data_IF_326910477926
#
_entry.id   IF_326910477926
#
_cell.length_a   1.000
_cell.length_b   1.000
_cell.length_c   1.000
_cell.angle_alpha   90.00
_cell.angle_beta   90.00
_cell.angle_gamma   90.00
#
_symmetry.space_group_name_H-M   'P 1'
#
loop_
_entity.id
_entity.type
_entity.pdbx_description
1 polymer ?
#
# COMPACT_ATOMS: atom_id res chain seq x y z
N UNK A 1 -1.89 30.90 18.95
CA UNK A 1 -2.14 31.18 17.50
C UNK A 1 -1.79 30.57 16.61
N UNK A 2 -1.69 29.08 16.06
CA UNK A 2 -2.46 27.92 15.69
C UNK A 2 -2.27 28.72 13.56
N UNK A 3 -0.92 28.38 13.39
CA UNK A 3 -0.70 28.23 11.72
C UNK A 3 -1.02 27.27 11.24
N UNK A 4 -2.11 26.29 11.02
CA UNK A 4 -2.00 25.16 10.33
C UNK A 4 -2.13 25.39 8.59
N UNK A 5 -0.92 24.97 7.78
CA UNK A 5 -0.99 25.26 6.47
C UNK A 5 -2.25 23.57 5.83
N UNK A 6 -3.18 24.51 5.01
CA UNK A 6 -4.03 23.29 4.57
C UNK A 6 -2.98 22.63 3.56
N UNK A 7 -2.77 21.09 3.37
CA UNK A 7 -2.42 20.33 2.63
C UNK A 7 -3.47 19.57 1.58
N UNK A 8 -4.25 19.97 1.08
CA UNK A 8 -4.54 19.54 0.14
C UNK A 8 -5.22 20.64 -1.42
N UNK A 9 -4.45 19.96 -2.05
CA UNK A 9 -4.56 20.58 -3.61
C UNK A 9 -3.53 20.21 -4.73
N UNK A 10 -3.70 18.82 -4.72
CA UNK A 10 -3.38 18.15 -6.34
C UNK A 10 -3.64 16.99 -6.51
N UNK A 11 -4.62 16.93 -7.14
CA UNK A 11 -4.83 15.45 -7.71
C UNK A 11 -4.56 15.69 -8.78
N UNK A 12 -3.50 15.06 -9.49
CA UNK A 12 -2.41 14.54 -10.07
C UNK A 12 -2.90 13.35 -11.01
N UNK A 13 -3.60 13.31 -12.21
CA UNK A 13 -3.96 12.21 -12.75
C UNK A 13 -2.53 11.94 -13.49
N UNK A 14 -1.69 10.49 -12.85
CA UNK A 14 -0.82 10.38 -13.66
C UNK A 14 -1.17 8.74 -13.54
N UNK A 15 -1.23 8.23 -14.49
CA UNK A 15 -1.79 6.51 -14.89
C UNK A 15 -0.44 5.55 -14.58
N UNK A 16 -0.25 5.06 -13.80
CA UNK A 16 0.28 3.95 -13.49
C UNK A 16 -0.26 2.61 -13.80
N UNK A 17 0.26 2.01 -14.52
CA UNK A 17 -0.20 0.86 -14.67
C UNK A 17 -0.09 -0.43 -13.78
N UNK A 18 -0.87 -0.62 -12.85
CA UNK A 18 -0.77 -1.49 -11.73
C UNK A 18 -0.83 -2.72 -12.56
N UNK A 19 0.21 -3.51 -12.35
CA UNK A 19 -0.03 -5.04 -12.57
C UNK A 19 -0.95 -5.78 -11.41
N UNK A 20 -2.27 -6.16 -11.32
CA UNK A 20 -2.93 -7.36 -10.66
C UNK A 20 -1.87 -8.73 -10.86
N UNK A 21 -1.42 -9.38 -10.18
CA UNK A 21 -0.91 -10.70 -9.91
C UNK A 21 -2.37 -11.61 -9.22
N UNK A 22 -2.40 -11.79 -10.43
CA UNK A 22 -3.65 -13.01 -9.77
C UNK A 22 -2.94 -14.80 -9.77
N UNK A 23 -2.51 -14.94 -8.33
CA UNK A 23 -1.92 -16.55 -8.21
C UNK A 23 -3.07 -17.44 -8.09
N UNK A 24 -3.68 -18.19 -9.11
CA UNK A 24 -4.62 -19.47 -8.60
C UNK A 24 -4.48 -20.51 -8.47
N UNK A 25 -4.06 -21.16 -7.71
CA UNK A 25 -3.63 -22.53 -7.33
C UNK A 25 -4.90 -23.23 -6.08
N UNK A 26 -5.56 -23.77 -6.51
CA UNK A 26 -6.19 -24.40 -5.50
C UNK A 26 -4.97 -25.91 -5.33
N UNK A 27 -4.28 -25.99 -4.12
CA UNK A 27 -3.90 -27.02 -3.58
C UNK A 27 -4.46 -27.41 -1.97
N UNK A 28 -4.52 -28.60 -1.55
CA UNK A 28 -4.77 -28.87 0.12
C UNK A 28 -4.03 -29.58 -0.03
N UNK A 29 -2.83 -29.53 1.17
CA UNK A 29 -2.00 -30.12 1.82
C UNK A 29 -1.82 -28.91 3.01
N UNK A 30 -2.21 -29.55 4.47
CA UNK A 30 -1.32 -29.21 5.46
C UNK A 30 -0.11 -29.36 5.36
N UNK A 31 0.88 -28.49 5.75
CA UNK A 31 1.96 -28.32 6.40
C UNK A 31 2.63 -26.72 6.59
N UNK A 32 2.61 -26.05 7.45
CA UNK A 32 3.67 -24.84 8.21
C UNK A 32 3.74 -24.16 7.13
N UNK A 33 3.10 -23.70 6.02
CA UNK A 33 3.49 -22.35 5.30
C UNK A 33 2.98 -21.44 6.60
N UNK A 34 3.74 -20.52 6.67
CA UNK A 34 3.24 -19.63 8.01
C UNK A 34 2.02 -19.11 7.92
N UNK A 35 1.05 -19.14 8.44
CA UNK A 35 -0.58 -18.70 8.47
C UNK A 35 -0.98 -17.58 7.32
N UNK A 36 -1.14 -18.09 6.47
CA UNK A 36 -1.50 -17.09 5.33
C UNK A 36 -2.82 -15.92 5.72
N UNK A 37 -2.38 -15.16 5.40
CA UNK A 37 -3.23 -13.89 6.29
C UNK A 37 -4.52 -13.83 6.08
N UNK A 38 -5.38 -13.14 7.42
CA UNK A 38 -7.06 -13.47 7.57
C UNK A 38 -7.46 -12.89 6.37
N UNK A 39 -6.94 -11.85 5.71
CA UNK A 39 -7.54 -11.11 4.54
C UNK A 39 -7.71 -11.83 3.34
N UNK A 40 -9.02 -12.65 2.65
CA UNK A 40 -8.91 -13.01 1.59
C UNK A 40 -9.81 -12.19 0.47
N UNK A 41 -8.98 -11.86 -0.78
CA UNK A 41 -10.05 -10.88 -2.22
C UNK A 41 -9.95 -11.83 -3.30
N UNK A 42 -11.20 -11.65 -3.63
CA UNK A 42 -11.60 -12.36 -4.76
C UNK A 42 -12.63 -11.41 -5.64
N UNK A 43 -12.79 -12.24 -7.01
CA UNK A 43 -13.96 -10.86 -7.88
C UNK A 43 -14.64 -12.09 -8.21
N UNK A 44 -15.95 -11.96 -8.12
CA UNK A 44 -17.12 -12.96 -8.54
C UNK A 44 -18.39 -12.07 -9.09
N UNK A 45 -18.44 -12.35 -10.32
CA UNK A 45 -19.71 -11.49 -11.24
C UNK A 45 -19.24 -10.10 -11.46
N UNK A 46 -17.84 -10.07 -11.06
CA UNK A 46 -17.57 -8.44 -11.61
C UNK A 46 -17.37 -7.57 -10.10
N UNK A 47 -18.01 -7.92 -8.87
CA UNK A 47 -17.80 -7.74 -7.99
C UNK A 47 -16.64 -7.92 -7.18
N UNK A 48 -16.01 -7.25 -6.37
CA UNK A 48 -14.66 -7.12 -5.30
C UNK A 48 -15.56 -7.99 -3.89
N UNK A 49 -14.90 -9.31 -3.58
CA UNK A 49 -15.11 -9.51 -2.28
C UNK A 49 -14.27 -9.46 -1.17
N UNK A 50 -13.88 -9.51 -0.47
CA UNK A 50 -13.21 -9.61 0.84
C UNK A 50 -13.55 -10.62 1.61
N UNK A 51 -13.26 -11.79 2.19
CA UNK A 51 -13.50 -12.95 3.28
C UNK A 51 -14.75 -13.45 2.86
N UNK A 52 -15.00 -13.50 1.42
CA UNK A 52 -16.40 -14.18 1.27
C UNK A 52 -17.08 -13.03 0.19
N UNK A 53 -17.19 -11.79 1.55
CA UNK A 53 -18.47 -10.75 1.93
C UNK A 53 -18.39 -9.64 0.94
N UNK A 54 -19.00 -9.36 -0.33
CA UNK A 54 -19.01 -8.27 -1.22
C UNK A 54 -18.72 -6.74 -0.55
N UNK A 55 -17.91 -6.28 -1.43
CA UNK A 55 -17.28 -4.96 -0.74
C UNK A 55 -18.29 -3.87 -0.66
N UNK A 56 -18.76 -2.78 0.25
CA UNK A 56 -19.31 -2.09 0.94
C UNK A 56 -21.33 -2.39 0.05
N UNK A 57 -21.77 -3.63 0.86
CA UNK A 57 -22.84 -4.05 0.65
C UNK A 57 -23.91 -2.63 0.91
N UNK A 58 -24.97 -2.84 0.36
CA UNK A 58 -26.31 -1.86 0.00
C UNK A 58 -25.54 -0.18 -0.04
N UNK A 59 -24.32 0.51 -0.49
CA UNK A 59 -23.71 1.32 -1.02
C UNK A 59 -23.91 1.56 -2.19
N UNK A 60 -23.70 3.09 -2.67
CA UNK A 60 -23.12 3.66 -4.49
C UNK A 60 -21.93 2.66 -4.85
N UNK A 61 -21.08 1.86 -3.80
CA UNK A 61 -19.71 1.50 -4.18
C UNK A 61 -19.95 0.11 -4.14
N UNK A 62 -20.80 -0.17 -3.62
CA UNK A 62 -21.16 -1.76 -3.48
C UNK A 62 -20.98 -2.95 -4.91
N UNK A 63 -19.79 -3.53 -4.19
CA UNK A 63 -19.00 -4.60 -5.19
C UNK A 63 -17.69 -3.90 -5.86
N UNK A 64 -17.27 -2.59 -5.44
CA UNK A 64 -16.74 -1.66 -5.78
C UNK A 64 -14.91 -1.83 -4.98
N UNK A 65 -13.61 -1.38 -5.42
CA UNK A 65 -12.80 -1.81 -4.54
C UNK A 65 -12.38 -0.17 -3.99
N UNK A 66 -13.08 0.31 -3.04
CA UNK A 66 -12.84 1.82 -2.88
C UNK A 66 -11.15 1.70 -1.77
N UNK A 67 -10.51 2.42 -2.95
CA UNK A 67 -9.07 2.56 -2.64
C UNK A 67 -8.40 3.75 -2.73
N UNK A 68 -7.47 4.22 -1.87
CA UNK A 68 -6.70 5.35 -1.84
C UNK A 68 -5.22 4.94 -2.00
N UNK A 69 -4.89 6.18 -2.38
CA UNK A 69 -3.25 6.18 -3.05
C UNK A 69 -2.42 7.05 -1.69
N UNK A 70 -1.89 5.80 -0.75
CA UNK A 70 -0.75 5.90 0.51
C UNK A 70 0.43 5.81 -0.08
N UNK A 71 0.93 5.99 -1.14
CA UNK A 71 2.04 5.23 -2.21
C UNK A 71 3.41 5.87 -1.09
N UNK A 72 3.12 7.48 -0.53
CA UNK A 72 4.37 7.17 0.50
C UNK A 72 4.61 6.61 1.67
N UNK A 73 3.60 6.29 2.31
CA UNK A 73 3.27 5.64 3.65
C UNK A 73 4.25 5.01 4.18
N UNK A 74 4.86 4.14 3.16
CA UNK A 74 5.89 3.78 4.01
C UNK A 74 7.36 4.09 3.37
N UNK A 75 7.57 5.14 2.69
CA UNK A 75 8.55 5.93 2.37
C UNK A 75 9.62 6.56 3.36
N UNK A 76 10.82 6.47 2.75
CA UNK A 76 12.23 6.47 3.17
C UNK A 76 12.96 7.47 2.54
N UNK A 77 13.61 8.67 2.62
CA UNK A 77 14.30 9.08 1.90
C UNK A 77 16.18 8.90 2.67
N UNK A 78 16.70 8.12 1.50
CA UNK A 78 18.26 8.15 1.85
C UNK A 78 19.11 9.02 1.70
N UNK A 79 18.73 10.32 1.24
CA UNK A 79 19.10 11.40 1.10
C UNK A 79 18.78 12.50 2.26
N UNK A 80 17.92 12.31 3.28
CA UNK A 80 17.28 13.00 4.10
C UNK A 80 17.16 11.77 5.25
N UNK A 81 18.38 12.37 6.54
CA UNK A 81 18.48 11.60 7.45
C UNK A 81 17.35 12.17 8.66
N UNK A 82 16.90 13.46 8.55
CA UNK A 82 15.98 14.14 9.40
C UNK A 82 14.62 13.45 9.81
N UNK A 83 14.06 12.81 7.92
CA UNK A 83 12.84 12.13 8.13
C UNK A 83 13.03 11.39 8.82
N UNK A 84 11.87 10.90 10.11
CA UNK A 84 11.38 9.86 10.53
C UNK A 84 10.70 8.55 9.19
N UNK A 85 10.79 7.54 8.42
CA UNK A 85 10.59 6.79 7.46
C UNK A 85 9.30 5.79 9.39
N UNK A 86 9.57 5.48 10.39
CA UNK A 86 8.75 4.60 11.49
C UNK A 86 7.68 5.64 11.79
N UNK A 87 7.92 6.84 11.89
CA UNK A 87 7.15 7.71 12.25
C UNK A 87 6.20 7.71 11.58
N UNK A 88 6.21 8.01 10.22
CA UNK A 88 5.65 8.37 9.26
C UNK A 88 4.60 6.58 9.04
N UNK A 89 5.24 5.78 9.18
CA UNK A 89 4.52 4.97 8.63
C UNK A 89 3.48 4.25 10.05
N UNK A 90 4.24 5.05 11.12
CA UNK A 90 3.45 4.85 12.47
C UNK A 90 2.00 5.61 12.32
N UNK A 91 2.01 6.77 11.60
CA UNK A 91 0.68 7.48 11.56
C UNK A 91 0.02 6.86 10.38
N UNK A 92 0.29 6.46 9.73
CA UNK A 92 -1.27 5.61 8.86
C UNK A 92 -1.22 4.65 9.31
N UNK A 93 -0.56 3.49 10.38
CA UNK A 93 -1.04 2.68 10.74
C UNK A 93 -2.41 2.82 12.04
N UNK A 94 -1.90 4.09 12.55
CA UNK A 94 -2.59 4.95 13.80
C UNK A 94 -4.16 5.09 13.16
N UNK A 95 -4.14 5.35 11.40
CA UNK A 95 -5.39 6.07 11.11
C UNK A 95 -5.84 4.90 10.06
N UNK A 96 -5.60 3.98 10.22
CA UNK A 96 -5.94 2.69 9.12
C UNK A 96 -7.24 2.66 9.60
N UNK A 97 -7.69 2.32 11.58
CA UNK A 97 -9.01 1.69 11.47
C UNK A 97 -10.22 2.84 11.67
N UNK A 98 -9.86 4.05 11.09
CA UNK A 98 -10.85 5.44 10.81
C UNK A 98 -11.28 5.24 9.37
N UNK A 99 -10.35 5.00 8.40
CA UNK A 99 -10.19 4.70 7.12
C UNK A 99 -11.24 3.27 6.93
N UNK A 100 -11.06 2.34 7.71
CA UNK A 100 -11.67 1.48 7.77
C UNK A 100 -13.35 1.26 7.77
N UNK A 101 -13.62 1.84 8.88
CA UNK A 101 -14.84 2.56 9.54
C UNK A 101 -15.94 3.26 8.57
N UNK A 102 -15.23 4.02 7.72
CA UNK A 102 -15.27 4.96 6.14
C UNK A 102 -15.75 4.22 5.07
N UNK A 103 -15.21 2.94 5.35
CA UNK A 103 -16.17 2.16 3.92
C UNK A 103 -14.58 1.96 3.00
N UNK A 104 -13.71 2.14 3.37
CA UNK A 104 -12.23 2.48 2.24
C UNK A 104 -11.75 0.53 2.41
N UNK A 105 -11.69 0.18 1.57
CA UNK A 105 -11.87 -1.58 1.49
C UNK A 105 -10.11 -1.65 1.39
N UNK A 106 -9.61 -0.70 0.40
CA UNK A 106 -8.38 -0.85 -0.08
C UNK A 106 -7.11 0.26 0.47
N UNK A 107 -5.79 0.22 0.41
CA UNK A 107 -4.70 1.39 0.39
C UNK A 107 -3.68 1.05 -1.00
N UNK A 108 -2.93 1.74 -1.12
CA UNK A 108 -2.03 1.55 -2.06
C UNK A 108 -0.82 1.94 -1.71
N UNK A 109 0.27 1.51 -1.82
CA UNK A 109 1.59 1.85 -0.79
C UNK A 109 2.23 1.65 -2.24
N UNK A 110 3.48 2.01 -1.88
CA UNK A 110 4.43 2.09 -3.24
C UNK A 110 5.94 1.60 -2.71
N UNK A 111 6.58 0.79 -3.44
CA UNK A 111 8.11 0.19 -2.97
C UNK A 111 8.99 1.35 -3.47
N UNK A 112 9.12 2.46 -4.39
CA UNK A 112 9.13 3.38 -5.15
C UNK A 112 9.00 4.65 -4.73
N UNK A 113 7.41 4.69 -3.88
CA UNK A 113 6.92 5.59 -3.04
C UNK A 113 6.17 6.33 -4.57
N UNK A 114 6.19 8.04 -4.40
CA UNK A 114 5.66 8.17 -5.44
C UNK A 114 6.40 10.28 -5.16
N UNK A 115 6.29 11.10 -5.62
CA UNK A 115 6.25 12.35 -5.67
C UNK A 115 5.93 12.81 -4.10
N UNK A 116 7.55 13.35 -3.39
CA UNK A 116 6.92 13.57 -2.14
C UNK A 116 6.86 15.13 -1.78
N UNK A 117 6.89 15.79 -2.92
CA UNK A 117 6.62 17.33 -2.57
C UNK A 117 7.80 17.97 -2.82
N UNK A 118 8.66 17.32 -3.11
CA UNK A 118 10.31 18.08 -3.08
C UNK A 118 11.26 16.88 -4.46
N UNK A 119 12.27 17.58 -4.59
CA UNK A 119 13.01 17.16 -5.73
C UNK A 119 14.27 16.34 -5.11
N UNK A 120 14.82 15.32 -5.62
CA UNK A 120 16.03 14.63 -4.82
C UNK A 120 15.96 13.84 -3.91
N UNK A 121 14.79 13.40 -3.78
CA UNK A 121 14.36 11.63 -3.17
C UNK A 121 15.26 11.11 -3.33
N UNK A 122 15.70 10.29 -2.33
CA UNK A 122 16.13 8.80 -2.71
C UNK A 122 15.80 7.37 -1.92
N UNK A 123 14.31 7.21 -2.62
CA UNK A 123 13.04 6.14 -1.98
C UNK A 123 13.00 4.86 -2.95
N UNK A 124 13.43 3.54 -2.10
CA UNK A 124 13.46 2.46 -3.27
C UNK A 124 13.33 1.42 -2.23
N UNK A 125 12.38 -0.01 -1.85
CA UNK A 125 12.63 -1.06 -1.15
C UNK A 125 13.22 -1.74 -2.55
N UNK A 126 14.45 -1.27 -3.15
CA UNK A 126 14.95 -2.17 -4.24
C UNK A 126 16.39 -1.62 -3.81
N UNK A 127 17.42 -2.79 -3.71
CA UNK A 127 19.20 -2.27 -3.68
C UNK A 127 18.69 -2.12 -5.60
N UNK A 128 20.27 -1.83 -5.54
CA UNK A 128 20.97 -1.40 -7.15
C UNK A 128 20.81 -2.83 -8.42
N UNK A 129 20.74 -3.86 -7.35
CA UNK A 129 20.61 -5.40 -7.97
C UNK A 129 19.55 -5.78 -7.90
N UNK A 130 18.37 -5.36 -7.38
CA UNK A 130 17.17 -5.79 -7.49
C UNK A 130 16.69 -6.46 -6.18
N UNK A 131 17.37 -7.01 -5.71
CA UNK A 131 17.40 -7.22 -4.00
C UNK A 131 16.57 -6.42 -3.36
N UNK A 132 15.58 -6.89 -2.33
CA UNK A 132 14.65 -6.34 -1.49
C UNK A 132 15.69 -5.73 -0.21
N UNK A 133 15.53 -4.52 0.27
CA UNK A 133 16.10 -3.71 1.55
C UNK A 133 15.02 -4.51 2.70
N UNK A 134 15.84 -5.02 3.77
CA UNK A 134 14.64 -5.66 4.81
C UNK A 134 14.21 -4.36 5.55
N UNK A 135 14.96 -3.74 5.69
CA UNK A 135 14.79 -2.50 6.46
C UNK A 135 13.52 -1.97 6.24
N UNK A 136 13.06 -1.61 4.83
CA UNK A 136 11.92 -1.47 4.17
C UNK A 136 10.68 -1.96 4.40
N UNK A 137 11.04 -3.25 3.45
CA UNK A 137 9.94 -4.00 4.19
C UNK A 137 9.40 -4.42 5.46
N UNK A 138 9.87 -4.20 6.60
CA UNK A 138 10.08 -3.90 8.20
C UNK A 138 8.71 -3.04 7.96
N UNK A 139 9.08 -2.26 7.40
CA UNK A 139 7.77 -1.18 7.20
C UNK A 139 6.40 -1.48 6.86
N UNK A 140 6.55 -1.98 5.66
CA UNK A 140 5.66 -2.44 4.73
C UNK A 140 4.92 -3.94 5.29
N UNK A 141 5.56 -4.90 5.98
CA UNK A 141 4.92 -5.97 6.97
C UNK A 141 3.79 -4.81 7.82
N UNK A 142 4.24 -3.69 8.55
CA UNK A 142 4.16 -3.54 9.31
C UNK A 142 2.66 -3.17 9.02
N UNK A 143 2.82 -2.65 7.85
CA UNK A 143 0.86 -1.69 7.36
C UNK A 143 0.15 -2.80 6.67
N UNK A 144 1.02 -4.44 6.58
CA UNK A 144 0.44 -5.41 5.67
C UNK A 144 -0.29 -5.72 7.01
N UNK A 145 0.42 -6.19 7.86
CA UNK A 145 0.16 -7.02 9.54
C UNK A 145 -1.38 -6.07 9.93
N UNK A 146 -1.44 -4.85 9.93
CA UNK A 146 -2.80 -3.81 10.37
C UNK A 146 -3.97 -3.53 9.96
N UNK A 147 -3.32 -3.47 8.10
CA UNK A 147 -4.42 -3.92 6.90
C UNK A 147 -5.05 -5.64 7.06
N UNK A 148 -4.31 -6.26 7.62
CA UNK A 148 -5.19 -8.02 7.75
C UNK A 148 -5.75 -7.86 8.77
N UNK A 149 -5.57 -7.38 9.73
CA UNK A 149 -6.58 -7.59 10.96
C UNK A 149 -7.93 -6.56 10.94
N UNK A 150 -7.75 -5.84 10.11
CA UNK A 150 -9.02 -4.67 9.84
C UNK A 150 -9.66 -5.52 8.25
N UNK A 151 -9.42 -6.45 7.59
CA UNK A 151 -9.60 -6.99 6.75
C UNK A 151 -9.33 -5.99 5.42
N UNK A 152 -8.57 -5.42 5.54
CA UNK A 152 -8.36 -4.27 4.50
C UNK A 152 -7.24 -4.99 3.33
N UNK A 153 -7.46 -4.27 1.95
CA UNK A 153 -6.35 -4.93 1.32
C UNK A 153 -5.06 -3.94 0.70
N UNK A 154 -3.87 -4.31 0.51
CA UNK A 154 -2.34 -3.74 0.28
C UNK A 154 -2.56 -3.76 -1.06
N UNK A 155 -2.44 -2.79 -1.74
CA UNK A 155 -2.01 -2.83 -3.42
C UNK A 155 -1.08 -2.45 -3.42
N UNK A 156 0.50 -3.01 -3.97
CA UNK A 156 1.04 -2.85 -4.04
C UNK A 156 2.12 -2.06 -5.50
N UNK A 157 2.21 -0.59 -5.27
CA UNK A 157 3.31 -0.88 -6.53
C UNK A 157 4.87 -1.03 -6.44
N UNK A 158 5.59 -1.55 -7.47
CA UNK A 158 7.00 -1.63 -7.19
C UNK A 158 7.68 -0.67 -7.74
N UNK A 159 7.22 0.09 -9.03
CA UNK A 159 8.17 0.64 -9.52
C UNK A 159 7.05 2.27 -9.82
N UNK A 160 8.58 3.03 -9.86
CA UNK A 160 8.25 4.81 -10.03
C UNK A 160 9.05 5.23 -10.98
N UNK A 161 8.57 6.13 -12.04
CA UNK A 161 9.49 6.41 -13.02
C UNK A 161 10.33 7.79 -12.75
N UNK A 162 10.81 7.90 -11.55
CA UNK A 162 11.41 8.07 -10.71
C UNK A 162 12.93 8.39 -9.71
N UNK A 163 12.57 6.96 -9.47
CA UNK A 163 13.44 5.54 -8.56
C UNK A 163 13.71 4.54 -9.16
N UNK A 164 13.00 4.72 -11.16
CA UNK A 164 14.01 3.68 -11.76
C UNK A 164 15.65 3.34 -12.36
N UNK A 165 15.94 5.02 -11.98
CA UNK A 165 17.34 4.92 -11.98
C UNK A 165 18.17 4.18 -10.93
N UNK A 166 17.49 3.86 -9.69
CA UNK A 166 18.60 3.19 -8.86
C UNK A 166 18.58 1.88 -9.25
N UNK A 167 17.84 0.82 -10.06
CA UNK A 167 17.86 -0.20 -10.35
C UNK A 167 19.38 -0.05 -11.38
N UNK A 168 19.87 -0.94 -11.68
CA UNK A 168 21.43 -1.59 -12.54
C UNK A 168 20.05 -2.40 -14.09
N UNK A 169 20.97 -1.71 -14.69
CA UNK A 169 20.27 -2.54 -16.39
C UNK A 169 20.94 -3.87 -16.43
#
# INVERSE_FOLDING_TARGET
>A
MSSRHPWFTSILLQGTVSAVLLLSTCVHADDEVGRLGRTHVSIQDGHWHINGHVTNPGAAAEGLLLNTRMVNAVFEDMSNADFDANTNTDELIATLPAYSRSGLNAITLGLQGGFPGYEGAVNSAFAADGSLRATYLGRVQRVLTACDRLGMVVILGCYYQRQDQILAD
#
